data_IF_936765279074
#
_entry.id   IF_936765279074
#
_cell.length_a   1.000
_cell.length_b   1.000
_cell.length_c   1.000
_cell.angle_alpha   90.00
_cell.angle_beta   90.00
_cell.angle_gamma   90.00
#
_symmetry.space_group_name_H-M   'P 1'
#
loop_
_entity.id
_entity.type
_entity.pdbx_description
1 polymer ?
#
# COMPACT_ATOMS: atom_id res chain seq x y z
N UNK A 1 -10.34 -11.25 -39.19
CA UNK A 1 -11.33 -11.32 -38.14
C UNK A 1 -10.63 -10.54 -36.81
N UNK A 2 -10.04 -11.04 -36.07
CA UNK A 2 -9.30 -10.45 -34.83
C UNK A 2 -9.40 -9.08 -34.89
N UNK A 3 -8.24 -8.71 -35.97
CA UNK A 3 -8.17 -7.46 -36.50
C UNK A 3 -9.29 -6.42 -36.35
N UNK A 4 -10.32 -6.70 -36.89
CA UNK A 4 -11.10 -6.12 -37.52
C UNK A 4 -12.07 -5.78 -36.28
N UNK A 5 -12.26 -6.85 -35.30
CA UNK A 5 -13.12 -7.09 -34.08
C UNK A 5 -12.63 -6.08 -33.03
N UNK A 6 -11.25 -5.64 -32.88
CA UNK A 6 -10.14 -4.98 -32.16
C UNK A 6 -10.42 -3.18 -33.02
N UNK A 7 -10.39 -3.03 -33.78
CA UNK A 7 -11.08 -1.97 -34.72
C UNK A 7 -12.38 -1.31 -34.27
N UNK A 8 -13.56 -2.41 -33.83
CA UNK A 8 -14.81 -1.94 -33.47
C UNK A 8 -14.64 -1.72 -32.12
N UNK A 9 -14.25 -2.40 -31.41
CA UNK A 9 -14.30 -2.19 -30.42
C UNK A 9 -13.12 -0.93 -29.41
N UNK A 10 -12.22 -0.52 -30.25
CA UNK A 10 -11.41 0.63 -29.57
C UNK A 10 -12.10 1.76 -30.45
N UNK A 11 -13.21 1.92 -31.81
CA UNK A 11 -14.02 2.92 -32.13
C UNK A 11 -15.36 3.36 -31.07
N UNK A 12 -15.48 2.01 -30.54
CA UNK A 12 -16.75 1.94 -29.26
C UNK A 12 -16.11 2.86 -28.05
N UNK A 13 -14.70 2.42 -27.56
CA UNK A 13 -14.32 3.02 -26.84
C UNK A 13 -14.15 4.39 -26.97
N UNK A 14 -13.72 5.09 -27.93
CA UNK A 14 -13.30 6.10 -28.12
C UNK A 14 -14.63 7.21 -28.31
N UNK A 15 -15.55 6.74 -29.22
CA UNK A 15 -17.44 6.90 -29.16
C UNK A 15 -17.94 7.40 -27.43
N UNK A 16 -17.44 6.41 -26.62
CA UNK A 16 -18.02 6.51 -25.51
C UNK A 16 -17.57 7.44 -24.60
N UNK A 17 -16.11 7.62 -24.80
CA UNK A 17 -15.46 8.26 -23.95
C UNK A 17 -15.30 9.88 -24.42
N UNK A 18 -15.60 10.06 -26.04
CA UNK A 18 -16.36 11.25 -26.10
C UNK A 18 -17.43 11.60 -26.02
N UNK A 19 -18.86 10.71 -25.83
CA UNK A 19 -19.72 10.77 -25.28
C UNK A 19 -19.79 11.48 -23.76
N UNK A 20 -18.90 10.65 -23.00
CA UNK A 20 -18.97 10.90 -21.35
C UNK A 20 -18.23 12.87 -21.45
N UNK A 21 -17.44 13.02 -22.16
CA UNK A 21 -16.51 14.15 -21.99
C UNK A 21 -16.94 15.18 -22.43
N UNK A 22 -18.52 15.20 -23.09
CA UNK A 22 -19.01 16.19 -23.83
C UNK A 22 -20.62 16.36 -23.50
N UNK A 23 -20.69 15.21 -22.79
CA UNK A 23 -22.04 15.33 -21.80
C UNK A 23 -22.40 16.22 -20.53
N UNK A 24 -23.34 17.46 -20.79
CA UNK A 24 -23.32 18.76 -19.65
C UNK A 24 -23.71 18.02 -18.76
N UNK A 25 -24.51 16.64 -18.43
CA UNK A 25 -25.34 16.42 -17.49
C UNK A 25 -23.77 15.35 -16.60
N UNK A 26 -23.66 15.15 -16.91
CA UNK A 26 -22.12 14.61 -16.67
C UNK A 26 -21.26 14.99 -15.95
N UNK A 27 -21.07 16.68 -16.11
CA UNK A 27 -19.85 17.52 -15.72
C UNK A 27 -19.79 17.17 -14.23
N UNK A 28 -21.02 17.62 -13.86
CA UNK A 28 -20.98 17.77 -12.17
C UNK A 28 -20.19 16.40 -11.57
N UNK A 29 -20.81 15.18 -12.05
CA UNK A 29 -19.75 13.58 -11.41
C UNK A 29 -18.99 14.03 -12.13
N UNK A 30 -17.78 13.91 -13.40
CA UNK A 30 -16.26 14.03 -13.38
C UNK A 30 -15.75 15.28 -12.73
N UNK A 31 -16.69 16.44 -12.23
CA UNK A 31 -15.47 17.21 -11.40
C UNK A 31 -15.94 16.95 -10.12
N UNK A 32 -16.50 16.37 -9.88
CA UNK A 32 -16.19 15.67 -8.42
C UNK A 32 -15.27 14.50 -8.20
N UNK A 33 -15.04 13.13 -8.74
CA UNK A 33 -14.18 12.59 -9.32
C UNK A 33 -12.60 13.17 -9.56
N UNK A 34 -12.74 13.88 -10.05
CA UNK A 34 -11.26 14.68 -10.36
C UNK A 34 -10.93 15.55 -9.28
N UNK A 35 -11.83 15.96 -8.24
CA UNK A 35 -11.26 16.10 -6.59
C UNK A 35 -10.32 15.28 -6.27
N UNK A 36 -10.51 14.17 -6.35
CA UNK A 36 -9.64 12.92 -6.08
C UNK A 36 -8.61 12.35 -6.97
N UNK A 37 -8.82 12.98 -8.00
CA UNK A 37 -7.58 12.20 -8.76
C UNK A 37 -6.80 12.99 -8.99
N UNK A 38 -5.10 12.07 -8.94
CA UNK A 38 -3.90 13.21 -9.69
C UNK A 38 -4.76 14.31 -10.51
N UNK A 39 -3.93 15.60 -10.33
CA UNK A 39 -4.08 16.82 -11.43
C UNK A 39 -3.07 16.32 -12.52
N UNK A 40 -3.19 15.74 -13.28
CA UNK A 40 -2.66 15.23 -14.50
C UNK A 40 -3.00 14.67 -15.74
N UNK A 41 -3.03 15.28 -17.05
CA UNK A 41 -4.75 15.32 -17.50
C UNK A 41 -4.36 13.61 -18.13
N UNK A 42 -2.70 13.18 -18.15
CA UNK A 42 -2.55 11.48 -18.40
C UNK A 42 -3.34 10.38 -17.85
N UNK A 43 -3.24 10.87 -16.62
CA UNK A 43 -4.37 9.88 -15.34
C UNK A 43 -5.55 10.37 -15.45
N UNK A 44 -6.25 11.29 -15.75
CA UNK A 44 -7.66 11.92 -15.74
C UNK A 44 -8.31 10.99 -17.19
N UNK A 45 -7.55 10.70 -18.63
CA UNK A 45 -7.46 10.09 -19.67
C UNK A 45 -7.82 8.58 -19.09
N UNK A 46 -6.89 8.24 -18.57
CA UNK A 46 -7.02 6.55 -18.00
C UNK A 46 -8.25 6.48 -16.88
N UNK A 47 -8.87 7.55 -16.22
CA UNK A 47 -9.62 7.23 -15.30
C UNK A 47 -10.83 7.76 -16.36
N UNK A 48 -10.94 8.10 -16.95
CA UNK A 48 -12.01 8.35 -18.35
C UNK A 48 -12.12 6.63 -19.50
N UNK A 49 -10.87 6.36 -19.43
CA UNK A 49 -11.14 5.16 -20.37
C UNK A 49 -11.54 3.75 -19.40
N UNK A 50 -10.87 3.82 -18.08
CA UNK A 50 -11.62 2.81 -17.26
C UNK A 50 -12.67 3.12 -17.31
N UNK A 51 -13.91 4.43 -16.85
CA UNK A 51 -14.84 4.40 -16.77
C UNK A 51 -15.67 3.82 -18.20
N UNK A 52 -15.41 4.18 -19.30
CA UNK A 52 -15.83 3.68 -20.53
C UNK A 52 -15.74 2.72 -20.37
N UNK A 53 -14.91 1.73 -20.58
CA UNK A 53 -14.57 0.01 -20.37
C UNK A 53 -15.27 -0.34 -19.52
N UNK A 54 -15.74 0.01 -18.38
CA UNK A 54 -16.23 -0.84 -16.90
C UNK A 54 -17.98 -0.74 -17.50
N UNK A 55 -18.51 0.73 -18.59
CA UNK A 55 -19.25 0.91 -18.68
C UNK A 55 -19.29 -0.51 -19.88
N UNK A 56 -18.81 -0.13 -21.16
CA UNK A 56 -18.62 -1.04 -22.10
C UNK A 56 -19.14 -2.57 -21.89
N UNK A 57 -18.70 -3.17 -20.56
CA UNK A 57 -18.66 -3.90 -20.12
C UNK A 57 -19.60 -4.39 -19.38
N UNK A 58 -20.47 -3.61 -18.55
CA UNK A 58 -21.72 -4.35 -18.44
C UNK A 58 -22.91 -4.11 -19.31
N UNK A 59 -22.79 -3.58 -20.40
CA UNK A 59 -23.46 -3.53 -21.61
C UNK A 59 -23.26 -5.11 -22.33
N UNK A 60 -22.20 -5.49 -21.81
CA UNK A 60 -21.98 -6.67 -22.79
C UNK A 60 -22.23 -7.49 -22.02
N UNK A 61 -22.73 -7.57 -20.57
CA UNK A 61 -23.08 -8.60 -20.12
C UNK A 61 -24.86 -8.78 -20.18
N UNK A 62 -25.17 -10.20 -20.08
CA UNK A 62 -26.59 -10.44 -21.02
C UNK A 62 -27.51 -10.14 -19.26
N UNK A 63 -27.02 -10.44 -18.28
CA UNK A 63 -27.38 -10.65 -16.89
C UNK A 63 -27.25 -8.99 -16.03
N UNK A 64 -26.87 -8.08 -16.50
CA UNK A 64 -26.45 -6.84 -16.31
C UNK A 64 -27.42 -5.88 -15.87
N UNK A 65 -27.91 -5.64 -14.82
CA UNK A 65 -29.16 -4.28 -15.12
C UNK A 65 -28.86 -3.11 -15.88
N UNK A 66 -27.62 -2.78 -16.28
CA UNK A 66 -27.19 -1.26 -16.92
C UNK A 66 -28.20 -1.72 -18.33
N UNK A 67 -28.74 -2.51 -18.62
CA UNK A 67 -29.66 -2.70 -20.11
C UNK A 67 -31.17 -1.96 -19.17
N UNK A 68 -31.23 -1.96 -18.55
CA UNK A 68 -32.85 -0.50 -17.89
C UNK A 68 -32.29 0.78 -17.62
N UNK A 69 -30.88 0.72 -17.41
CA UNK A 69 -30.43 2.49 -17.56
C UNK A 69 -30.40 2.96 -18.93
N UNK A 70 -30.50 4.44 -18.74
CA UNK A 70 -30.04 5.49 -19.71
C UNK A 70 -28.82 5.48 -19.80
N UNK A 71 -28.35 5.78 -20.91
CA UNK A 71 -26.89 6.14 -21.02
C UNK A 71 -26.18 7.23 -19.83
N UNK A 72 -26.60 8.45 -19.55
CA UNK A 72 -26.74 9.11 -18.14
C UNK A 72 -26.59 8.25 -16.95
N UNK A 73 -27.52 7.91 -16.86
CA UNK A 73 -27.09 6.97 -16.02
C UNK A 73 -26.34 5.97 -15.46
N UNK A 74 -26.22 5.10 -16.18
CA UNK A 74 -25.27 4.50 -16.16
C UNK A 74 -24.10 4.51 -16.02
N UNK A 75 -23.52 5.52 -16.94
CA UNK A 75 -22.40 6.50 -17.00
C UNK A 75 -22.00 6.74 -15.64
N UNK A 76 -22.99 7.17 -14.71
CA UNK A 76 -23.31 7.99 -13.60
C UNK A 76 -22.53 7.06 -12.19
N UNK A 77 -23.20 5.54 -12.21
CA UNK A 77 -23.27 4.77 -11.43
C UNK A 77 -21.49 4.34 -11.57
N UNK A 78 -20.93 4.15 -12.66
CA UNK A 78 -19.14 4.22 -13.00
C UNK A 78 -18.45 5.40 -12.58
N UNK A 79 -18.94 6.53 -12.44
CA UNK A 79 -18.22 7.34 -11.94
C UNK A 79 -18.54 7.44 -10.54
N UNK A 80 -19.79 7.14 -9.90
CA UNK A 80 -19.61 7.19 -8.47
C UNK A 80 -18.92 6.11 -7.99
N UNK A 81 -18.43 5.07 -8.64
CA UNK A 81 -17.90 3.79 -8.54
C UNK A 81 -16.21 4.07 -8.28
N UNK A 82 -16.16 4.24 -9.19
CA UNK A 82 -15.27 5.03 -8.97
C UNK A 82 -14.15 6.36 -8.35
N UNK A 83 -15.15 6.94 -8.04
CA UNK A 83 -15.21 8.11 -7.05
C UNK A 83 -14.88 7.90 -5.76
N UNK A 84 -15.55 6.81 -5.32
CA UNK A 84 -15.03 5.71 -3.58
C UNK A 84 -14.08 5.59 -4.07
N UNK A 85 -13.48 4.26 -5.17
CA UNK A 85 -12.48 3.70 -5.40
C UNK A 85 -11.17 4.99 -5.09
N UNK A 86 -11.35 6.16 -5.63
CA UNK A 86 -10.11 6.95 -5.54
C UNK A 86 -10.13 7.58 -4.24
N UNK A 87 -11.01 7.90 -3.69
CA UNK A 87 -11.41 8.06 -2.31
C UNK A 87 -10.56 7.42 -1.40
N UNK A 88 -11.25 5.85 -0.99
CA UNK A 88 -10.17 5.12 -0.70
C UNK A 88 -8.77 4.86 -0.68
N UNK A 89 -8.13 4.78 -2.12
CA UNK A 89 -7.44 4.47 -2.96
C UNK A 89 -6.18 6.04 -2.27
N UNK A 90 -7.35 7.26 -2.11
CA UNK A 90 -5.82 8.35 -1.96
C UNK A 90 -6.05 8.70 -0.30
N UNK A 91 -6.84 7.75 0.25
CA UNK A 91 -6.84 8.22 1.98
C UNK A 91 -5.79 7.36 2.58
N UNK A 92 -5.08 8.35 3.54
CA UNK A 92 -4.06 8.39 4.08
C UNK A 92 -4.65 8.63 5.67
N UNK A 93 -4.19 7.63 6.82
CA UNK A 93 -4.28 7.90 8.07
C UNK A 93 -3.05 7.96 9.00
N UNK A 94 -2.93 9.05 9.55
CA UNK A 94 -1.69 9.64 10.38
C UNK A 94 -1.82 8.80 11.71
N UNK A 95 -0.86 8.00 11.89
CA UNK A 95 -0.92 6.95 13.70
C UNK A 95 0.30 7.50 14.27
N UNK A 96 -0.20 7.96 15.18
CA UNK A 96 1.06 7.80 16.57
C UNK A 96 1.28 6.30 16.73
N UNK A 97 2.31 5.37 17.02
CA UNK A 97 3.02 4.54 17.77
C UNK A 97 3.90 4.98 18.51
N UNK A 98 3.48 4.27 20.06
CA UNK A 98 4.10 4.45 21.13
C UNK A 98 4.53 2.81 21.86
N UNK A 99 6.04 3.23 21.89
CA UNK A 99 6.39 1.77 22.81
C UNK A 99 7.48 2.37 23.72
N UNK A 100 7.11 2.60 25.20
CA UNK A 100 7.09 3.27 26.29
C UNK A 100 7.34 4.38 26.25
N UNK A 101 8.89 5.17 26.24
CA UNK A 101 8.95 6.27 26.08
C UNK A 101 9.47 6.51 24.34
N UNK A 102 9.29 5.95 23.23
CA UNK A 102 9.82 5.77 22.23
C UNK A 102 8.64 6.47 20.92
N UNK A 103 8.71 7.43 20.76
CA UNK A 103 7.35 7.40 19.55
C UNK A 103 7.41 7.95 17.96
N UNK A 104 6.83 7.36 17.36
CA UNK A 104 7.09 6.97 15.86
C UNK A 104 5.27 7.98 15.46
N UNK A 105 5.07 8.58 14.28
CA UNK A 105 4.14 9.25 13.41
C UNK A 105 4.48 9.08 12.23
N UNK A 106 4.02 8.43 11.59
CA UNK A 106 3.63 7.28 10.51
C UNK A 106 2.33 7.93 9.52
N UNK A 107 2.43 8.10 8.60
CA UNK A 107 1.62 8.23 7.35
C UNK A 107 1.37 6.83 6.73
N UNK A 108 -0.04 6.05 6.58
CA UNK A 108 -0.11 5.23 5.89
C UNK A 108 -1.44 5.82 4.93
N UNK A 109 -1.66 4.98 3.36
CA UNK A 109 -2.72 4.56 2.73
C UNK A 109 -3.76 3.92 3.94
N UNK A 110 -4.94 4.42 3.94
CA UNK A 110 -5.94 3.71 4.24
C UNK A 110 -6.58 2.10 4.47
N UNK A 111 -5.87 1.83 2.90
CA UNK A 111 -6.42 0.69 2.35
C UNK A 111 -4.99 -0.42 2.80
N UNK A 112 -3.62 -0.16 2.76
CA UNK A 112 -2.81 -0.77 3.16
C UNK A 112 -2.95 -2.11 4.19
N UNK A 113 -2.63 -3.15 3.76
CA UNK A 113 -2.99 -4.21 5.15
C UNK A 113 -2.16 -4.44 6.25
N UNK A 114 -3.25 -4.76 7.23
CA UNK A 114 -2.70 -4.51 8.65
C UNK A 114 -1.22 -5.56 9.09
N UNK A 115 -1.05 -6.03 8.41
CA UNK A 115 0.32 -7.51 8.17
C UNK A 115 1.91 -6.08 7.66
N UNK A 116 1.27 -5.56 6.49
CA UNK A 116 2.15 -4.97 6.22
C UNK A 116 2.74 -3.07 6.98
N UNK A 117 1.01 -2.82 7.42
CA UNK A 117 1.63 -2.10 8.21
C UNK A 117 2.09 -2.21 9.94
N UNK A 118 1.87 -3.35 10.13
CA UNK A 118 3.46 -4.15 11.19
C UNK A 118 4.68 -4.39 10.60
N UNK A 119 4.78 -4.73 9.41
CA UNK A 119 6.38 -4.43 8.93
C UNK A 119 6.83 -2.73 8.82
N UNK A 120 6.18 -2.29 8.85
CA UNK A 120 6.33 -0.80 8.77
C UNK A 120 6.65 -0.69 10.20
N UNK A 121 5.75 -0.67 11.29
CA UNK A 121 5.98 -0.47 12.53
C UNK A 121 7.10 -0.86 13.03
N UNK A 122 7.42 -2.27 12.74
CA UNK A 122 8.83 -2.97 13.07
C UNK A 122 9.76 -2.18 12.86
N UNK A 123 9.83 -2.15 11.23
CA UNK A 123 10.87 -1.04 10.48
C UNK A 123 11.16 -0.46 11.48
N UNK A 124 10.43 0.57 11.56
CA UNK A 124 10.39 2.22 12.01
C UNK A 124 10.91 2.23 13.77
N UNK A 125 10.36 1.34 14.50
CA UNK A 125 10.64 0.95 15.75
C UNK A 125 11.94 0.10 16.30
N UNK A 126 12.80 -0.33 15.03
CA UNK A 126 13.64 -1.17 15.22
C UNK A 126 13.69 -2.71 15.69
N UNK A 127 12.41 -2.92 15.53
CA UNK A 127 11.87 -4.61 16.36
C UNK A 127 12.48 -5.36 15.44
N UNK A 128 13.17 -6.57 16.41
CA UNK A 128 13.32 -7.41 15.53
C UNK A 128 12.36 -8.11 14.99
N UNK A 129 12.51 -8.81 13.45
CA UNK A 129 11.91 -9.85 12.93
C UNK A 129 11.41 -11.58 14.12
N UNK A 130 11.62 -11.51 14.41
CA UNK A 130 11.31 -12.87 15.16
C UNK A 130 10.46 -12.85 16.21
N UNK A 131 9.62 -11.74 16.42
CA UNK A 131 8.53 -11.73 17.00
C UNK A 131 7.26 -12.42 16.44
N UNK A 132 6.23 -13.12 17.16
CA UNK A 132 4.70 -12.82 17.14
C UNK A 132 4.35 -12.13 16.91
N UNK A 133 3.21 -11.24 16.75
CA UNK A 133 2.20 -10.12 16.65
C UNK A 133 1.01 -10.09 16.14
N UNK A 134 0.12 -9.36 16.90
CA UNK A 134 -0.96 -9.28 17.04
C UNK A 134 -1.49 -7.84 17.02
N UNK A 135 -2.53 -7.72 16.74
CA UNK A 135 -3.62 -6.59 16.67
C UNK A 135 -4.97 -6.53 17.58
N UNK A 136 -5.14 -5.64 18.68
CA UNK A 136 -6.40 -5.64 19.42
C UNK A 136 -6.92 -4.37 18.97
N UNK A 137 -7.90 -4.21 18.27
CA UNK A 137 -8.72 -3.13 18.26
C UNK A 137 -10.41 -2.93 19.12
N UNK A 138 -10.64 -2.39 19.88
CA UNK A 138 -11.85 -2.36 20.70
C UNK A 138 -12.51 -3.84 21.10
N UNK A 139 -11.40 -4.50 21.51
CA UNK A 139 -11.56 -5.81 22.11
C UNK A 139 -11.77 -7.20 20.91
N UNK A 140 -11.07 -6.94 20.13
CA UNK A 140 -11.82 -8.18 18.25
C UNK A 140 -9.68 -8.00 18.36
N UNK A 141 -9.31 -9.21 18.49
CA UNK A 141 -8.24 -9.60 18.12
C UNK A 141 -7.86 -9.78 16.91
N UNK A 142 -6.90 -9.40 15.55
CA UNK A 142 -6.85 -9.67 14.36
C UNK A 142 -5.40 -10.56 14.34
N UNK A 143 -5.68 -12.29 14.17
CA UNK A 143 -4.28 -12.80 14.21
C UNK A 143 -3.53 -11.79 12.78
N UNK A 144 -2.47 -12.89 12.59
CA UNK A 144 -1.17 -13.24 11.54
C UNK A 144 -2.45 -13.33 9.91
N UNK A 145 -2.71 -14.14 10.42
CA UNK A 145 -3.60 -14.66 8.90
C UNK A 145 -4.80 -13.25 8.40
N UNK A 146 -5.51 -13.01 9.82
CA UNK A 146 -6.30 -11.94 9.15
C UNK A 146 -5.78 -10.66 8.96
N UNK A 147 -4.82 -10.26 9.35
CA UNK A 147 -3.88 -9.07 9.03
C UNK A 147 -3.77 -9.07 7.95
N UNK A 148 -2.92 -9.98 6.96
CA UNK A 148 -2.83 -10.11 5.51
C UNK A 148 -3.75 -9.65 4.48
N UNK A 149 -5.21 -9.86 5.26
CA UNK A 149 -6.39 -9.70 4.28
C UNK A 149 -7.03 -8.46 5.10
N UNK A 150 -7.31 -7.88 5.70
CA UNK A 150 -7.60 -6.87 6.42
C UNK A 150 -6.63 -5.54 6.65
N UNK A 151 -7.54 -4.51 6.46
CA UNK A 151 -6.74 -3.18 5.73
C UNK A 151 -6.96 -2.14 7.26
N UNK A 152 -5.92 -0.95 7.13
CA UNK A 152 -6.23 -0.71 8.22
C UNK A 152 -7.86 0.37 8.46
N UNK A 153 -8.63 0.49 6.81
CA UNK A 153 -9.90 0.99 6.95
C UNK A 153 -10.67 0.10 7.73
N UNK A 154 -10.37 -1.14 7.95
CA UNK A 154 -11.66 -2.32 8.34
C UNK A 154 -10.90 -2.26 10.52
N UNK A 155 -10.09 -1.49 10.27
CA UNK A 155 -10.20 -1.07 11.95
C UNK A 155 -11.30 -0.01 12.70
N UNK A 156 -11.69 0.82 11.37
CA UNK A 156 -13.13 1.32 11.49
C UNK A 156 -12.66 2.43 12.64
N UNK A 157 -11.22 3.35 12.94
CA UNK A 157 -11.06 3.96 13.35
C UNK A 157 -11.46 5.15 13.35
N UNK A 158 -12.14 6.07 14.84
CA UNK A 158 -12.33 7.80 14.27
C UNK A 158 -11.10 8.18 14.91
N UNK A 159 -10.97 10.00 14.95
CA UNK A 159 -9.24 10.32 15.40
C UNK A 159 -9.71 10.33 16.83
N UNK A 160 -8.51 9.92 16.94
CA UNK A 160 -8.08 10.14 18.76
C UNK A 160 -8.29 8.43 19.54
N UNK A 161 -8.98 7.35 18.16
CA UNK A 161 -8.86 5.67 18.65
C UNK A 161 -7.74 5.24 18.93
N UNK A 162 -7.87 4.40 19.72
CA UNK A 162 -6.47 3.24 20.16
C UNK A 162 -6.67 1.85 19.95
N UNK A 163 -5.38 2.04 19.22
CA UNK A 163 -5.84 0.24 18.97
C UNK A 163 -4.44 -0.36 19.87
N UNK A 164 -4.07 -1.59 20.30
CA UNK A 164 -2.69 -2.38 20.52
C UNK A 164 -2.27 -2.85 19.79
N UNK A 165 -1.32 -3.05 19.12
CA UNK A 165 -0.27 -3.86 18.73
C UNK A 165 0.96 -4.29 19.25
N UNK A 166 0.91 -5.58 19.35
CA UNK A 166 1.41 -6.71 20.51
C UNK A 166 2.64 -7.29 20.07
N UNK A 167 3.59 -7.84 20.41
CA UNK A 167 4.69 -8.40 19.97
C UNK A 167 5.53 -9.23 21.32
N UNK A 168 5.55 -10.47 20.89
CA UNK A 168 5.92 -11.32 21.51
C UNK A 168 6.62 -12.45 20.92
N UNK A 169 8.25 -12.42 21.88
CA UNK A 169 8.75 -13.37 21.51
C UNK A 169 8.21 -14.85 22.43
N UNK A 170 7.95 -16.15 21.82
CA UNK A 170 7.37 -17.32 22.46
C UNK A 170 8.44 -18.07 23.37
N UNK A 171 9.77 -17.82 22.78
CA UNK A 171 11.11 -18.36 23.42
C UNK A 171 11.72 -17.55 24.86
N UNK A 172 11.26 -16.43 24.60
CA UNK A 172 11.70 -15.81 26.12
C UNK A 172 10.97 -15.21 26.87
N UNK A 173 9.67 -15.50 26.56
CA UNK A 173 8.21 -14.64 27.14
C UNK A 173 8.04 -13.09 27.22
N UNK A 174 9.04 -12.26 26.09
CA UNK A 174 9.43 -10.81 26.26
C UNK A 174 7.90 -10.48 25.08
N UNK A 175 7.52 -9.26 26.24
CA UNK A 175 5.94 -8.43 25.68
C UNK A 175 6.30 -7.16 25.61
N UNK A 176 6.22 -6.81 24.27
CA UNK A 176 5.90 -5.42 23.77
C UNK A 176 4.84 -4.97 23.12
N UNK A 177 3.88 -4.03 24.11
CA UNK A 177 2.52 -3.58 23.55
C UNK A 177 3.15 -2.48 22.83
N UNK A 178 2.55 -1.89 21.95
CA UNK A 178 2.88 -0.71 20.92
C UNK A 178 1.62 -0.03 20.85
N UNK A 179 1.50 0.81 21.82
CA UNK A 179 -0.20 1.68 21.39
C UNK A 179 0.07 2.06 19.88
N UNK A 180 -1.02 2.07 19.11
CA UNK A 180 -1.14 2.84 17.67
C UNK A 180 -2.33 3.79 17.88
N UNK A 181 -2.12 5.26 17.67
CA UNK A 181 -3.27 5.92 17.82
C UNK A 181 -3.35 6.69 16.47
N UNK A 182 -4.73 6.85 16.06
CA UNK A 182 -5.15 7.45 14.84
C UNK A 182 -4.73 9.33 15.06
N UNK A 183 -4.61 10.15 14.61
CA UNK A 183 -4.26 11.34 14.38
C UNK A 183 -4.94 11.97 13.79
N UNK A 184 -4.83 11.76 12.17
CA UNK A 184 -5.70 12.23 11.27
C UNK A 184 -6.11 11.50 10.48
N UNK A 185 -6.99 11.73 9.41
CA UNK A 185 -7.30 11.58 8.01
C UNK A 185 -7.19 12.79 7.22
N UNK A 186 -6.32 12.44 5.96
CA UNK A 186 -6.34 13.32 4.95
C UNK A 186 -6.27 12.65 3.23
N UNK A 187 -6.29 13.39 2.65
CA UNK A 187 -5.92 12.70 1.23
C UNK A 187 -4.72 13.10 0.68
N UNK A 188 -3.68 12.39 -0.15
CA UNK A 188 -2.72 12.52 -0.56
C UNK A 188 -2.39 11.69 -1.88
N UNK A 189 -2.72 12.60 -2.94
CA UNK A 189 -2.61 12.41 -4.23
C UNK A 189 -1.57 11.89 -5.04
N UNK A 190 -0.37 11.61 -4.27
CA UNK A 190 0.78 10.88 -5.02
C UNK A 190 0.44 9.52 -5.66
N UNK A 191 0.94 9.60 -6.50
CA UNK A 191 0.33 8.00 -7.26
C UNK A 191 0.90 6.80 -7.07
N UNK A 192 2.26 6.82 -6.60
CA UNK A 192 2.89 5.87 -5.59
C UNK A 192 2.51 5.37 -4.31
N UNK A 193 2.34 4.39 -3.91
CA UNK A 193 1.50 4.04 -2.51
C UNK A 193 2.59 4.32 -1.42
N UNK A 194 4.11 3.45 -1.83
CA UNK A 194 4.99 3.69 -0.98
C UNK A 194 5.25 5.07 -0.53
N UNK A 195 5.31 6.32 -1.70
CA UNK A 195 5.82 7.49 -1.05
C UNK A 195 4.75 8.38 -0.46
N UNK A 196 3.20 8.02 -0.36
CA UNK A 196 2.50 8.24 1.12
C UNK A 196 2.50 7.64 2.54
N UNK A 197 3.70 6.65 2.82
CA UNK A 197 4.43 5.74 4.11
C UNK A 197 5.61 6.63 4.35
N UNK A 198 5.06 7.38 5.15
CA UNK A 198 6.91 8.03 5.52
C UNK A 198 7.00 8.39 6.89
N UNK A 199 7.76 8.85 8.00
CA UNK A 199 7.66 8.54 9.12
C UNK A 199 7.58 10.22 9.20
N UNK A 200 6.87 10.80 9.77
CA UNK A 200 6.96 12.26 10.04
C UNK A 200 7.80 12.90 11.43
N UNK A 201 7.02 12.19 12.18
CA UNK A 201 7.85 12.93 13.70
C UNK A 201 8.48 11.70 14.68
N UNK A 202 9.34 11.61 15.21
CA UNK A 202 10.27 10.59 15.94
C UNK A 202 10.54 10.96 17.51
N UNK A 203 10.40 10.68 18.17
CA UNK A 203 11.16 10.96 19.92
C UNK A 203 11.55 9.72 19.96
N UNK A 204 12.96 9.66 20.88
CA UNK A 204 13.89 8.60 20.86
C UNK A 204 14.27 7.93 20.20
N UNK A 205 15.90 7.38 20.05
CA UNK A 205 15.65 5.99 18.77
C UNK A 205 15.38 4.47 19.39
N UNK A 206 14.84 3.63 18.55
CA UNK A 206 14.29 2.43 18.95
C UNK A 206 15.28 1.69 20.12
N UNK A 207 14.59 0.74 20.61
CA UNK A 207 15.13 -0.28 21.53
C UNK A 207 16.40 -0.64 21.31
N UNK A 208 16.87 -1.37 20.08
CA UNK A 208 17.86 -1.98 19.54
C UNK A 208 19.32 -0.90 19.03
N UNK A 209 18.66 0.18 18.76
CA UNK A 209 19.54 1.40 18.49
C UNK A 209 20.98 1.54 19.09
N UNK A 210 22.14 1.72 19.21
CA UNK A 210 23.24 1.81 20.10
C UNK A 210 23.39 3.12 20.61
N UNK A 211 23.57 3.76 22.29
CA UNK A 211 22.90 4.78 22.48
C UNK A 211 23.17 6.14 21.95
N UNK A 212 24.75 6.01 21.12
CA UNK A 212 24.97 7.24 20.40
C UNK A 212 24.95 7.46 19.39
N UNK A 213 23.84 6.40 18.56
CA UNK A 213 23.39 6.66 16.98
C UNK A 213 22.61 7.19 17.07
N UNK A 214 22.55 8.93 16.42
CA UNK A 214 21.38 9.53 16.49
C UNK A 214 21.30 9.68 14.79
N UNK A 215 19.77 9.11 14.44
CA UNK A 215 19.81 9.03 12.85
C UNK A 215 18.72 10.56 12.85
N UNK A 216 19.00 10.91 11.62
CA UNK A 216 17.85 11.78 10.84
C UNK A 216 16.48 11.29 10.70
N UNK A 217 15.33 11.86 10.68
CA UNK A 217 14.48 11.82 9.88
C UNK A 217 14.62 11.12 8.66
N UNK A 218 15.11 12.17 7.37
CA UNK A 218 15.38 11.32 5.86
C UNK A 218 16.18 9.90 6.54
N UNK A 219 17.12 9.59 7.30
CA UNK A 219 17.52 8.36 7.31
C UNK A 219 16.72 7.19 8.22
N UNK A 220 15.84 7.44 8.80
CA UNK A 220 14.76 6.88 9.27
C UNK A 220 13.78 6.60 8.01
N UNK A 221 13.51 7.58 6.95
CA UNK A 221 12.46 7.09 6.01
C UNK A 221 13.09 6.10 5.28
N UNK A 222 14.49 6.34 5.21
CA UNK A 222 15.26 5.52 3.98
C UNK A 222 15.45 4.55 4.63
N UNK A 223 15.78 4.05 5.54
CA UNK A 223 15.62 2.23 6.33
C UNK A 223 14.08 2.15 6.25
N UNK A 224 12.96 2.76 7.05
CA UNK A 224 11.84 2.59 6.29
C UNK A 224 11.44 1.30 5.49
N UNK A 225 11.61 1.69 4.52
CA UNK A 225 11.01 1.00 3.29
C UNK A 225 11.89 -0.54 2.81
N UNK A 226 13.52 0.12 3.12
CA UNK A 226 14.60 -1.46 3.27
C UNK A 226 13.70 -2.47 4.69
N UNK A 227 13.59 -2.00 5.82
CA UNK A 227 13.35 -2.84 7.36
C UNK A 227 11.70 -3.51 6.54
N UNK A 228 11.22 -2.71 6.09
CA UNK A 228 9.67 -3.24 5.61
C UNK A 228 9.94 -4.96 4.68
N UNK A 229 10.58 -4.32 3.58
CA UNK A 229 10.81 -5.90 2.65
C UNK A 229 11.53 -6.73 3.18
N UNK A 230 12.87 -6.78 4.73
CA UNK A 230 13.00 -7.57 5.22
C UNK A 230 12.09 -8.45 5.89
N UNK A 231 11.01 -7.71 6.99
CA UNK A 231 10.26 -8.26 7.27
C UNK A 231 9.29 -8.91 6.63
N UNK A 232 8.45 -8.69 5.80
CA UNK A 232 7.74 -9.13 4.50
C UNK A 232 8.44 -10.34 4.22
N UNK A 233 9.90 -10.51 4.11
CA UNK A 233 10.50 -11.30 3.01
C UNK A 233 10.55 -12.54 4.37
N UNK A 234 11.11 -12.32 5.49
CA UNK A 234 10.86 -12.94 6.93
C UNK A 234 9.60 -13.74 7.03
N UNK A 235 8.25 -13.16 6.80
CA UNK A 235 7.28 -13.85 7.14
C UNK A 235 6.02 -14.46 6.69
N UNK A 236 6.52 -14.13 5.17
CA UNK A 236 5.64 -14.32 3.76
C UNK A 236 6.41 -15.12 3.61
N UNK A 237 7.47 -15.01 3.28
CA UNK A 237 8.41 -15.81 2.30
C UNK A 237 10.13 -16.51 2.57
N UNK A 238 9.66 -17.03 3.78
CA UNK A 238 10.52 -17.94 4.34
C UNK A 238 11.45 -18.73 4.01
N UNK A 239 11.00 -19.37 2.30
CA UNK A 239 11.89 -19.58 1.49
C UNK A 239 12.79 -18.66 1.38
N UNK A 240 12.49 -17.60 0.35
CA UNK A 240 13.53 -16.96 0.34
C UNK A 240 14.32 -15.98 1.35
N UNK A 241 14.04 -15.93 2.30
CA UNK A 241 15.01 -15.71 3.54
C UNK A 241 16.07 -16.65 4.07
N UNK A 242 15.37 -17.70 3.85
CA UNK A 242 16.57 -18.98 4.58
C UNK A 242 17.83 -18.99 3.20
N UNK A 243 17.12 -18.23 1.56
CA UNK A 243 18.32 -18.41 0.77
C UNK A 243 19.29 -17.01 0.71
N UNK A 244 18.36 -16.04 1.68
CA UNK A 244 18.87 -15.00 2.00
C UNK A 244 20.49 -15.54 3.12
N UNK A 245 19.71 -16.18 4.00
CA UNK A 245 20.47 -16.81 4.88
C UNK A 245 21.97 -17.25 4.34
N UNK A 246 21.55 -18.35 3.55
CA UNK A 246 22.32 -19.01 2.60
C UNK A 246 23.51 -18.28 2.02
N UNK A 247 23.45 -16.93 1.81
CA UNK A 247 24.02 -15.82 1.01
C UNK A 247 23.72 -15.43 -0.14
N UNK A 248 22.52 -15.33 -0.59
CA UNK A 248 22.12 -15.18 -2.10
C UNK A 248 22.02 -13.68 -1.48
N UNK A 249 22.23 -12.75 -2.71
CA UNK A 249 22.50 -11.52 -2.91
C UNK A 249 20.73 -11.06 -2.50
N UNK A 250 20.87 -10.42 -1.53
CA UNK A 250 18.89 -9.60 -1.09
C UNK A 250 18.20 -8.90 -2.65
N UNK A 251 19.06 -8.66 -3.24
CA UNK A 251 18.34 -7.69 -4.30
C UNK A 251 18.03 -8.92 -5.44
N UNK A 252 18.72 -9.75 -5.66
CA UNK A 252 18.04 -10.88 -6.43
C UNK A 252 16.71 -11.57 -5.37
N UNK A 253 17.05 -11.35 -4.34
CA UNK A 253 15.56 -12.18 -3.91
C UNK A 253 14.47 -11.43 -3.83
N UNK A 254 14.33 -9.78 -3.76
CA UNK A 254 14.01 -8.98 -3.89
C UNK A 254 13.18 -8.85 -4.96
N UNK A 255 14.02 -9.00 -6.16
CA UNK A 255 13.56 -9.13 -7.70
C UNK A 255 12.64 -9.95 -8.06
N UNK A 256 12.99 -11.54 -7.36
CA UNK A 256 11.87 -13.00 -7.22
C UNK A 256 10.88 -12.49 -6.68
N UNK A 257 10.85 -11.88 -5.33
CA UNK A 257 9.30 -11.60 -4.67
C UNK A 257 8.85 -10.85 -5.48
N UNK A 258 9.02 -9.94 -6.22
CA UNK A 258 8.18 -8.97 -6.86
C UNK A 258 7.87 -9.57 -8.19
N UNK A 259 8.69 -10.39 -8.86
CA UNK A 259 8.14 -11.09 -9.95
C UNK A 259 7.00 -12.04 -9.97
N UNK A 260 7.16 -12.71 -8.83
CA UNK A 260 5.94 -13.89 -8.50
C UNK A 260 4.85 -13.06 -7.92
N UNK A 261 5.26 -11.82 -7.49
CA UNK A 261 3.47 -10.78 -6.69
C UNK A 261 3.30 -10.15 -8.11
N UNK A 262 4.13 -9.73 -9.18
CA UNK A 262 3.14 -9.59 -10.68
C UNK A 262 2.82 -10.53 -11.63
N UNK A 263 3.33 -11.83 -11.28
CA UNK A 263 2.84 -13.00 -12.18
C UNK A 263 1.57 -13.88 -11.68
N UNK A 264 1.29 -13.96 -10.20
CA UNK A 264 0.00 -13.93 -9.94
C UNK A 264 -1.30 -13.79 -10.49
N UNK A 265 -1.63 -14.01 -11.43
CA UNK A 265 -2.78 -13.86 -11.85
C UNK A 265 -3.95 -14.24 -11.06
N UNK A 266 -4.24 -13.29 -10.31
CA UNK A 266 -5.10 -12.80 -9.35
C UNK A 266 -5.92 -11.75 -9.69
N UNK A 267 -6.90 -12.37 -10.27
CA UNK A 267 -7.88 -10.89 -11.05
C UNK A 267 -7.92 -9.22 -10.70
N UNK A 268 -7.03 -9.03 -11.68
CA UNK A 268 -6.80 -7.86 -11.50
C UNK A 268 -7.04 -6.55 -11.45
N UNK A 269 -7.40 -5.75 -10.42
CA UNK A 269 -8.40 -4.44 -10.40
C UNK A 269 -7.63 -3.48 -10.26
N UNK A 270 -6.18 -3.27 -10.07
CA UNK A 270 -5.00 -2.84 -9.41
C UNK A 270 -3.56 -2.52 -10.36
N UNK A 271 -3.72 -3.15 -11.50
CA UNK A 271 -2.52 -2.46 -12.74
C UNK A 271 -1.80 -1.47 -12.31
N UNK A 272 -2.15 -0.42 -11.61
CA UNK A 272 -1.39 0.67 -10.91
C UNK A 272 -0.61 0.26 -9.77
N UNK A 273 -0.97 0.02 -8.72
CA UNK A 273 -0.42 -0.53 -7.86
C UNK A 273 0.95 -1.70 -8.10
N UNK A 274 0.33 -2.71 -8.79
CA UNK A 274 1.32 -3.50 -9.12
C UNK A 274 2.66 -2.60 -10.07
N UNK A 275 2.45 -1.92 -11.02
CA UNK A 275 3.33 -1.09 -11.72
C UNK A 275 4.12 -0.34 -10.88
N UNK A 276 3.34 0.36 -9.61
CA UNK A 276 3.70 1.41 -9.01
C UNK A 276 4.84 0.70 -7.38
N UNK A 277 4.63 0.06 -7.30
CA UNK A 277 5.47 -1.20 -6.51
C UNK A 277 6.84 -1.52 -7.25
N UNK A 278 6.59 -2.10 -8.37
CA UNK A 278 7.85 -2.52 -8.98
C UNK A 278 8.59 -1.15 -9.36
N UNK A 279 8.22 -0.20 -9.63
CA UNK A 279 8.81 1.14 -10.06
C UNK A 279 9.53 1.84 -8.78
N UNK A 280 9.03 1.76 -7.72
CA UNK A 280 9.44 2.56 -6.72
C UNK A 280 10.96 1.54 -6.05
N UNK A 281 10.12 0.13 -5.95
CA UNK A 281 11.57 -0.79 -5.80
C UNK A 281 13.07 -0.72 -6.54
N UNK A 282 12.42 -0.66 -8.01
CA UNK A 282 13.24 -0.39 -9.35
C UNK A 282 14.10 0.92 -9.16
N UNK A 283 13.21 1.71 -8.34
CA UNK A 283 13.83 3.30 -8.25
C UNK A 283 15.04 3.30 -6.99
N UNK A 284 14.78 2.49 -6.23
CA UNK A 284 15.23 2.44 -4.36
C UNK A 284 16.42 1.78 -5.40
N UNK A 285 15.78 0.29 -5.69
CA UNK A 285 17.53 -0.31 -6.11
C UNK A 285 18.50 0.36 -7.26
N UNK A 286 18.02 1.31 -7.69
CA UNK A 286 19.24 1.94 -8.67
C UNK A 286 19.74 3.26 -8.02
N UNK A 287 18.99 3.85 -7.08
CA UNK A 287 19.49 4.92 -6.10
C UNK A 287 20.31 4.40 -5.61
N UNK A 288 20.23 3.90 -4.30
CA UNK A 288 21.30 2.69 -3.45
C UNK A 288 22.08 2.30 -4.02
N UNK A 289 22.50 1.40 -5.58
CA UNK A 289 23.70 1.68 -5.75
C UNK A 289 24.51 2.37 -6.26
N UNK A 290 24.26 3.70 -5.89
CA UNK A 290 25.13 4.79 -5.75
C UNK A 290 25.47 4.87 -4.07
N UNK A 291 25.00 4.31 -3.40
CA UNK A 291 25.70 4.77 -2.09
C UNK A 291 26.03 3.12 -1.26
N UNK A 292 26.73 2.18 -2.07
CA UNK A 292 27.69 1.46 -1.99
C UNK A 292 28.57 1.54 -0.17
N UNK A 293 28.31 1.87 0.51
CA UNK A 293 28.89 2.71 2.15
C UNK A 293 27.91 2.11 2.85
N UNK A 294 27.11 2.01 2.75
CA UNK A 294 25.44 1.90 4.25
C UNK A 294 25.23 0.08 4.25
N UNK A 295 25.51 -0.39 3.74
CA UNK A 295 25.01 -1.35 3.99
C UNK A 295 26.03 -3.05 4.36
N UNK A 296 26.61 -2.60 5.33
CA UNK A 296 26.80 -4.29 6.33
C UNK A 296 25.75 -4.18 6.80
N UNK A 297 24.93 -5.25 6.60
CA UNK A 297 23.58 -6.10 7.25
C UNK A 297 23.99 -6.24 8.60
N UNK A 298 23.64 -5.29 9.72
CA UNK A 298 24.03 -5.65 10.94
C UNK A 298 23.03 -6.45 11.44
N UNK A 299 21.76 -6.56 11.07
CA UNK A 299 20.92 -7.64 11.33
C UNK A 299 21.55 -9.32 11.16
N UNK A 300 22.33 -9.81 10.45
CA UNK A 300 22.81 -10.97 10.19
C UNK A 300 24.06 -11.12 11.45
N UNK A 301 24.18 -10.49 12.05
CA UNK A 301 25.04 -10.34 13.39
C UNK A 301 24.69 -10.78 14.77
N UNK A 302 23.71 -10.87 14.32
CA UNK A 302 22.54 -11.24 15.82
C UNK A 302 22.47 -12.85 16.12
N UNK A 303 22.40 -13.67 15.03
CA UNK A 303 21.65 -15.03 14.32
C UNK A 303 22.64 -15.65 14.60
N UNK A 304 24.22 -15.51 14.84
CA UNK A 304 25.16 -16.12 15.06
C UNK A 304 25.97 -16.10 16.06
N UNK A 305 25.38 -16.41 17.03
CA UNK A 305 25.89 -16.50 18.63
C UNK A 305 25.18 -17.69 19.92
#
# INVERSE_FOLDING_TARGET
MKKELQKQMDSMMNMTMEAITNNKKLEPALNELFKYAPQDEKYQFILLHEIANQYLHELLDIDSEFHDYSFEEGIKICIEEKTDYLKERFQICTIQFQLDDITRTITFPKRLPLADMTYFVMSSLDIVCSYDFMINCEGIDYSTEEMQICSIADLCLEKNDMFLLSFFDSETDEFYPVTGKLIKEELNKKEMELERIQIIETQNEGPWVEENEHRTLEEQNDQLVSGFFFNKMFYERPDLFEELENGKDIEELLFQMIDEELNDDVLDTDLLTKKDRFTILFLWLVTNKRKEQFYKPRYILIFIF
#
